data_IF_954218442691
#
_entry.id   IF_954218442691
#
_cell.length_a   1.000
_cell.length_b   1.000
_cell.length_c   1.000
_cell.angle_alpha   90.00
_cell.angle_beta   90.00
_cell.angle_gamma   90.00
#
_symmetry.space_group_name_H-M   'P 1'
#
loop_
_entity.id
_entity.type
_entity.pdbx_description
1 polymer ?
#
# COMPACT_ATOMS: atom_id res chain seq x y z
N UNK A 1 -31.92 17.67 -23.32
CA UNK A 1 -31.64 18.48 -24.55
C UNK A 1 -29.57 18.43 -24.26
N UNK A 2 -29.52 17.68 -25.54
CA UNK A 2 -28.30 17.28 -25.60
C UNK A 2 -27.37 18.38 -26.72
N UNK A 3 -26.61 18.75 -26.18
CA UNK A 3 -25.59 19.91 -27.29
C UNK A 3 -25.20 18.98 -28.63
N UNK A 4 -25.53 19.50 -29.12
CA UNK A 4 -24.66 19.33 -30.90
C UNK A 4 -23.20 19.63 -30.57
N UNK A 5 -22.14 18.86 -31.07
CA UNK A 5 -21.19 18.84 -31.84
C UNK A 5 -21.23 19.70 -33.03
N UNK A 6 -20.69 21.17 -33.49
CA UNK A 6 -21.06 21.60 -34.71
C UNK A 6 -19.31 21.32 -35.03
N UNK A 7 -19.37 20.27 -36.27
CA UNK A 7 -18.00 20.43 -37.05
C UNK A 7 -17.09 21.82 -37.61
N UNK A 8 -16.54 22.45 -37.07
CA UNK A 8 -15.62 23.69 -38.05
C UNK A 8 -15.25 22.86 -39.14
N UNK A 9 -15.88 23.22 -40.65
CA UNK A 9 -15.42 22.56 -42.12
C UNK A 9 -14.31 23.81 -42.68
N UNK A 10 -13.06 23.65 -42.07
CA UNK A 10 -12.03 24.47 -42.94
C UNK A 10 -10.37 23.76 -42.49
N UNK A 11 -10.28 22.60 -42.52
CA UNK A 11 -9.39 21.47 -42.55
C UNK A 11 -9.09 21.62 -44.28
N UNK A 12 -7.86 21.46 -44.66
CA UNK A 12 -7.35 21.37 -45.64
C UNK A 12 -6.97 19.35 -45.65
N UNK A 13 -7.61 18.65 -47.00
CA UNK A 13 -7.56 17.65 -46.67
C UNK A 13 -5.93 17.01 -46.36
N UNK A 14 -5.57 16.20 -45.40
CA UNK A 14 -4.53 15.73 -45.50
C UNK A 14 -4.40 14.44 -46.17
N UNK A 15 -3.53 14.42 -47.28
CA UNK A 15 -3.03 13.06 -47.88
C UNK A 15 -2.84 11.37 -47.03
N UNK A 16 -3.90 10.59 -46.85
CA UNK A 16 -2.75 9.60 -46.27
C UNK A 16 -2.76 8.51 -47.22
N UNK A 17 -1.72 8.38 -47.10
CA UNK A 17 -1.33 7.34 -48.12
C UNK A 17 -1.43 5.90 -47.63
N UNK A 18 -2.08 5.23 -48.55
CA UNK A 18 -2.10 3.84 -47.79
C UNK A 18 -1.51 3.22 -48.50
N UNK A 19 -0.29 2.63 -47.84
CA UNK A 19 0.27 1.58 -48.76
C UNK A 19 0.52 0.36 -47.94
N UNK A 20 -0.47 -0.84 -48.09
CA UNK A 20 -0.32 -2.23 -47.77
C UNK A 20 -1.36 -2.87 -46.81
N UNK A 21 -2.31 -2.27 -46.45
CA UNK A 21 -3.21 -2.32 -45.10
C UNK A 21 -4.16 -3.60 -45.47
N UNK A 22 -4.01 -5.10 -44.78
CA UNK A 22 -4.96 -5.51 -45.64
C UNK A 22 -6.13 -4.80 -44.91
N UNK A 23 -7.57 -5.85 -45.74
CA UNK A 23 -9.01 -5.39 -46.19
C UNK A 23 -9.47 -5.52 -44.77
N UNK A 24 -9.00 -6.26 -43.66
CA UNK A 24 -9.57 -6.66 -42.48
C UNK A 24 -9.86 -6.04 -41.16
N UNK A 25 -8.34 -4.83 -41.54
CA UNK A 25 -7.84 -4.13 -40.62
C UNK A 25 -8.72 -2.75 -40.55
N UNK A 26 -8.67 -2.31 -42.01
CA UNK A 26 -9.65 -1.30 -42.21
C UNK A 26 -10.97 -1.69 -41.81
N UNK A 27 -11.81 -2.86 -42.08
CA UNK A 27 -13.28 -3.00 -41.53
C UNK A 27 -12.77 -3.07 -40.17
N UNK A 28 -11.99 -3.84 -39.73
CA UNK A 28 -12.11 -3.34 -38.12
C UNK A 28 -11.96 -2.33 -37.48
N UNK A 29 -11.35 -0.89 -37.99
CA UNK A 29 -11.51 0.03 -37.73
C UNK A 29 -12.57 0.94 -38.09
N UNK A 30 -13.52 0.69 -39.39
CA UNK A 30 -14.29 1.37 -39.66
C UNK A 30 -15.78 0.52 -38.49
N UNK A 31 -15.20 -0.59 -38.37
CA UNK A 31 -16.30 -1.02 -37.08
C UNK A 31 -16.55 -0.98 -35.91
N UNK A 32 -15.36 -0.54 -35.24
CA UNK A 32 -14.90 0.00 -34.31
C UNK A 32 -15.25 1.36 -33.96
N UNK A 33 -15.22 2.08 -34.99
CA UNK A 33 -14.94 3.55 -34.90
C UNK A 33 -17.09 3.85 -34.95
N UNK A 34 -17.34 2.95 -36.39
CA UNK A 34 -18.91 2.70 -35.87
C UNK A 34 -20.08 2.49 -34.55
N UNK A 35 -18.96 1.84 -33.85
CA UNK A 35 -19.37 1.07 -32.67
C UNK A 35 -19.20 2.25 -31.49
N UNK A 36 -18.26 2.86 -31.70
CA UNK A 36 -17.41 3.63 -30.29
C UNK A 36 -18.15 4.94 -30.72
N UNK A 37 -18.77 5.45 -31.45
CA UNK A 37 -19.83 6.22 -31.33
C UNK A 37 -21.08 6.56 -31.14
N UNK A 38 -21.54 5.57 -30.16
CA UNK A 38 -22.17 5.79 -29.22
C UNK A 38 -21.86 5.84 -27.81
N UNK A 39 -19.89 6.18 -27.54
CA UNK A 39 -19.74 6.44 -26.31
C UNK A 39 -18.54 7.24 -26.58
N UNK A 40 -19.19 8.60 -26.14
CA UNK A 40 -18.79 9.86 -26.64
C UNK A 40 -17.14 10.24 -25.74
N UNK A 41 -16.45 10.25 -26.37
CA UNK A 41 -14.54 10.21 -25.85
C UNK A 41 -14.01 9.02 -25.88
N UNK A 42 -13.22 8.43 -26.56
CA UNK A 42 -12.40 7.68 -27.72
C UNK A 42 -10.99 8.54 -27.95
N UNK A 43 -9.81 9.41 -27.21
CA UNK A 43 -8.78 9.58 -27.37
C UNK A 43 -7.59 8.62 -28.06
N UNK A 44 -7.48 8.89 -29.22
CA UNK A 44 -6.82 8.16 -30.08
C UNK A 44 -5.29 9.17 -29.94
N UNK A 45 -4.04 8.55 -29.13
CA UNK A 45 -2.89 9.28 -28.86
C UNK A 45 -2.30 9.30 -30.48
N UNK A 46 -2.18 10.83 -30.93
CA UNK A 46 -1.24 10.89 -32.46
C UNK A 46 0.10 11.44 -31.98
N UNK A 47 1.41 10.15 -32.40
CA UNK A 47 2.69 10.48 -32.64
C UNK A 47 2.89 10.94 -33.97
N UNK A 48 2.93 12.32 -34.13
CA UNK A 48 3.62 12.96 -35.11
C UNK A 48 5.12 12.93 -35.10
N UNK A 49 5.62 12.10 -35.86
CA UNK A 49 7.01 12.04 -35.98
C UNK A 49 7.34 13.34 -37.18
N UNK A 50 8.32 14.04 -36.78
CA UNK A 50 9.20 14.57 -38.09
C UNK A 50 9.93 14.23 -38.17
N UNK A 51 10.18 13.78 -39.74
CA UNK A 51 11.14 13.16 -40.41
C UNK A 51 12.54 14.14 -40.52
N UNK A 52 12.46 15.19 -40.79
CA UNK A 52 13.36 16.22 -40.77
C UNK A 52 14.18 16.19 -39.59
N UNK A 53 13.46 16.41 -38.37
CA UNK A 53 14.53 16.63 -37.66
C UNK A 53 14.93 16.03 -36.46
N UNK A 54 14.26 14.27 -36.50
CA UNK A 54 14.31 13.02 -35.67
C UNK A 54 13.60 13.51 -33.82
N UNK A 55 12.66 14.53 -34.25
CA UNK A 55 12.35 14.60 -33.06
C UNK A 55 10.97 14.46 -33.32
N UNK A 56 10.18 13.94 -31.57
CA UNK A 56 8.47 13.38 -31.99
C UNK A 56 7.89 14.34 -30.78
N UNK A 57 7.06 14.87 -31.64
CA UNK A 57 6.00 15.76 -30.44
C UNK A 57 4.92 14.99 -29.92
N UNK A 58 4.67 14.94 -28.84
CA UNK A 58 3.28 14.77 -28.22
C UNK A 58 2.69 15.63 -27.99
N UNK A 59 1.65 15.92 -28.66
CA UNK A 59 0.41 17.21 -28.17
C UNK A 59 -0.68 16.26 -27.20
N UNK A 60 -0.92 17.28 -26.25
CA UNK A 60 -1.94 17.12 -25.40
C UNK A 60 -2.95 17.88 -25.87
N UNK A 61 -3.72 17.08 -26.90
CA UNK A 61 -5.35 17.85 -26.68
C UNK A 61 -5.86 18.32 -26.45
N UNK A 62 -6.05 19.58 -25.62
CA UNK A 62 -7.05 20.33 -24.38
C UNK A 62 -8.48 21.15 -25.42
N UNK A 63 -9.08 19.84 -25.80
CA UNK A 63 -10.60 20.38 -25.85
C UNK A 63 -11.23 20.73 -24.61
N UNK A 64 -11.41 22.09 -24.43
CA UNK A 64 -12.08 22.67 -23.50
C UNK A 64 -13.34 22.40 -23.46
N UNK A 65 -14.07 21.67 -24.20
CA UNK A 65 -15.44 21.44 -24.49
C UNK A 65 -15.77 20.28 -24.02
N UNK A 66 -14.74 19.16 -23.81
CA UNK A 66 -15.27 17.53 -23.01
C UNK A 66 -15.88 17.27 -21.93
N UNK A 67 -15.42 18.12 -21.34
CA UNK A 67 -15.94 18.68 -19.81
C UNK A 67 -15.21 17.36 -19.32
N UNK A 68 -13.71 16.70 -19.28
CA UNK A 68 -12.94 15.80 -18.98
C UNK A 68 -11.51 16.73 -18.04
N UNK A 69 -11.78 16.51 -17.11
CA UNK A 69 -10.40 17.34 -16.34
C UNK A 69 -9.75 16.19 -15.81
N UNK A 70 -8.46 15.96 -16.61
CA UNK A 70 -7.90 14.98 -17.01
C UNK A 70 -6.82 15.48 -15.17
N UNK A 71 -7.09 14.70 -14.13
CA UNK A 71 -6.69 14.63 -12.98
C UNK A 71 -5.14 14.96 -12.74
N UNK A 72 -4.34 15.65 -12.46
CA UNK A 72 -2.61 15.88 -12.95
C UNK A 72 -2.16 14.69 -12.12
N UNK A 73 -1.04 13.92 -12.48
CA UNK A 73 -0.57 13.25 -11.58
C UNK A 73 -0.15 13.76 -9.77
N UNK A 74 0.01 13.53 -8.96
CA UNK A 74 0.43 13.96 -7.87
C UNK A 74 1.49 14.46 -7.91
N UNK A 75 2.25 15.00 -7.29
CA UNK A 75 3.76 16.23 -7.32
C UNK A 75 4.62 14.66 -6.27
N UNK A 76 5.59 14.41 -6.66
CA UNK A 76 6.28 13.68 -6.25
C UNK A 76 6.70 14.52 -5.31
N UNK A 77 5.99 14.55 -4.02
CA UNK A 77 6.21 14.97 -2.28
C UNK A 77 7.76 14.80 -2.18
N UNK A 78 8.51 16.04 -1.84
CA UNK A 78 10.33 15.79 -1.62
C UNK A 78 10.28 16.10 -0.08
N UNK A 79 11.16 15.45 0.45
CA UNK A 79 10.94 14.89 1.92
C UNK A 79 11.26 16.40 2.64
N UNK A 80 11.53 17.09 2.14
CA UNK A 80 11.79 18.81 2.22
C UNK A 80 10.81 20.02 2.39
N UNK A 81 9.53 19.02 1.93
CA UNK A 81 8.40 19.52 2.16
C UNK A 81 7.37 18.80 2.93
N UNK A 82 8.03 18.25 3.74
CA UNK A 82 7.36 17.02 4.61
C UNK A 82 8.20 16.70 5.55
N UNK A 83 8.63 18.02 6.36
CA UNK A 83 9.36 18.12 7.47
C UNK A 83 8.99 18.32 8.79
N UNK A 84 7.73 18.32 8.76
CA UNK A 84 6.86 18.39 9.72
C UNK A 84 6.95 17.25 10.76
N UNK A 85 7.63 17.66 12.16
CA UNK A 85 7.67 17.16 13.15
C UNK A 85 6.36 16.81 14.04
N UNK A 86 6.12 15.72 14.24
CA UNK A 86 5.00 15.17 14.80
C UNK A 86 5.24 15.45 16.52
N UNK A 87 4.81 15.89 17.46
CA UNK A 87 4.51 15.69 18.81
C UNK A 87 4.25 14.18 19.30
N UNK A 88 3.95 13.10 19.71
CA UNK A 88 3.74 12.19 19.75
C UNK A 88 4.11 11.23 21.30
N UNK A 89 4.02 12.54 22.04
CA UNK A 89 3.85 12.82 23.56
C UNK A 89 3.01 11.74 24.45
N UNK A 90 3.10 11.10 25.42
CA UNK A 90 1.91 10.87 26.28
C UNK A 90 0.84 11.80 26.48
N UNK A 91 1.36 12.99 26.48
CA UNK A 91 -0.13 13.51 26.54
C UNK A 91 -1.04 13.58 25.18
N UNK A 92 -0.04 13.80 24.00
CA UNK A 92 -0.87 14.24 22.56
C UNK A 92 -1.50 12.77 22.48
N UNK A 93 -1.07 11.33 22.87
CA UNK A 93 -1.63 10.23 22.51
C UNK A 93 -2.41 10.01 23.30
N UNK A 94 -2.82 10.78 24.92
CA UNK A 94 -3.84 10.69 25.68
C UNK A 94 -5.35 11.65 25.04
N UNK A 95 -4.80 12.72 23.93
CA UNK A 95 -5.62 14.18 23.98
C UNK A 95 -6.17 13.47 22.75
N UNK A 96 -5.76 12.49 22.03
CA UNK A 96 -6.06 12.02 20.74
C UNK A 96 -6.79 10.63 20.77
N UNK A 97 -7.22 9.91 22.92
CA UNK A 97 -7.88 8.93 23.08
C UNK A 97 -9.55 9.39 23.32
N UNK A 98 -9.38 10.95 23.85
CA UNK A 98 -10.27 11.52 24.54
C UNK A 98 -11.17 12.15 23.62
N UNK A 99 -10.82 12.53 22.43
CA UNK A 99 -11.69 12.89 21.12
C UNK A 99 -12.71 12.30 20.63
N UNK A 100 -13.91 13.00 21.24
CA UNK A 100 -15.50 12.62 20.91
C UNK A 100 -15.22 11.76 19.51
N UNK A 101 -15.94 10.60 19.26
CA UNK A 101 -15.54 9.59 18.13
C UNK A 101 -16.62 10.08 16.86
N UNK A 102 -17.73 10.53 17.31
CA UNK A 102 -18.81 10.89 16.06
C UNK A 102 -18.30 12.44 15.37
N UNK A 103 -17.41 13.51 16.46
CA UNK A 103 -16.46 14.61 16.44
C UNK A 103 -15.21 14.19 14.91
N UNK A 104 -14.74 13.28 15.44
CA UNK A 104 -13.58 12.35 14.55
C UNK A 104 -14.54 11.92 13.25
N UNK A 105 -15.31 10.91 13.38
CA UNK A 105 -15.54 10.17 12.34
C UNK A 105 -16.45 11.22 11.27
N UNK A 106 -16.62 12.46 11.81
CA UNK A 106 -17.24 13.28 10.63
C UNK A 106 -16.18 14.30 9.96
N UNK A 107 -14.98 14.47 10.85
CA UNK A 107 -13.90 15.23 10.62
C UNK A 107 -12.90 14.37 9.55
N UNK A 108 -12.62 12.92 9.67
CA UNK A 108 -12.63 12.33 8.76
C UNK A 108 -13.27 12.11 7.35
N UNK A 109 -14.46 11.98 7.70
CA UNK A 109 -15.18 11.82 6.20
C UNK A 109 -15.39 13.10 5.60
N UNK A 110 -15.00 14.17 6.20
CA UNK A 110 -14.89 15.44 5.47
C UNK A 110 -13.60 15.86 5.16
N UNK A 111 -12.41 14.93 5.10
CA UNK A 111 -11.54 14.72 4.30
C UNK A 111 -11.27 14.09 3.38
N UNK A 112 -12.26 13.21 2.96
CA UNK A 112 -12.30 12.68 1.99
C UNK A 112 -12.25 11.09 2.38
N UNK A 113 -12.04 10.57 3.54
CA UNK A 113 -12.05 9.10 4.00
C UNK A 113 -13.08 8.59 3.47
N UNK A 114 -13.47 7.40 3.13
CA UNK A 114 -14.21 6.50 2.58
C UNK A 114 -14.70 5.44 3.70
N UNK A 115 -15.53 4.85 4.09
CA UNK A 115 -16.23 4.07 4.78
C UNK A 115 -15.39 2.48 4.19
N UNK A 116 -15.02 1.67 5.10
CA UNK A 116 -13.86 0.90 4.99
C UNK A 116 -12.06 1.44 4.84
N UNK A 117 -12.54 2.75 5.54
CA UNK A 117 -10.91 3.14 5.43
C UNK A 117 -10.22 3.56 3.98
N UNK A 118 -10.75 3.90 3.09
CA UNK A 118 -10.33 4.03 1.74
C UNK A 118 -10.41 5.64 1.46
N UNK A 119 -9.16 5.81 0.85
CA UNK A 119 -8.87 7.31 0.48
C UNK A 119 -8.11 7.52 -0.65
N UNK A 120 -8.48 8.02 -1.57
CA UNK A 120 -7.76 8.56 -2.99
C UNK A 120 -8.10 10.24 -3.27
N UNK A 121 -6.73 10.69 -3.55
CA UNK A 121 -6.72 12.23 -3.63
C UNK A 121 -8.06 12.40 -4.66
N UNK A 122 -8.31 13.89 -5.03
CA UNK A 122 -9.42 14.20 -5.59
C UNK A 122 -8.64 15.03 -6.73
N UNK A 123 -7.71 16.07 -6.18
CA UNK A 123 -6.93 17.40 -6.67
C UNK A 123 -5.77 15.98 -7.94
N UNK A 124 -5.64 15.80 -7.54
CA UNK A 124 -4.54 14.46 -8.51
C UNK A 124 -4.77 13.13 -8.42
N UNK A 125 -3.80 12.64 -9.22
CA UNK A 125 -3.47 11.13 -9.60
C UNK A 125 -2.74 10.39 -8.63
N UNK A 126 -2.96 9.64 -7.33
CA UNK A 126 -1.84 9.15 -6.91
C UNK A 126 -1.19 8.16 -7.83
N UNK A 127 0.05 8.19 -7.63
CA UNK A 127 1.13 7.12 -8.27
C UNK A 127 0.95 5.74 -7.65
N UNK A 128 0.38 5.92 -6.44
CA UNK A 128 0.83 4.92 -5.42
C UNK A 128 -0.78 4.56 -5.29
N UNK A 129 -1.01 2.71 -5.32
CA UNK A 129 -2.02 2.35 -4.24
C UNK A 129 -1.58 1.36 -3.42
N UNK A 130 -1.99 1.55 -2.43
CA UNK A 130 -1.85 0.75 -1.08
C UNK A 130 -2.30 0.43 -0.45
N UNK A 131 -2.16 -1.06 0.53
CA UNK A 131 -2.74 -1.25 1.14
C UNK A 131 -2.08 -1.46 2.25
N UNK A 132 -1.94 -0.61 3.35
CA UNK A 132 -1.68 -0.82 4.91
C UNK A 132 -2.62 -1.75 5.69
N UNK A 133 -1.77 -3.12 5.87
CA UNK A 133 -2.04 -4.00 6.72
C UNK A 133 -2.14 -4.51 8.32
N UNK A 134 -2.41 -3.97 9.37
CA UNK A 134 -2.54 -3.84 10.38
C UNK A 134 -2.79 -5.31 11.43
N UNK A 135 -2.32 -5.67 11.81
CA UNK A 135 -2.42 -7.30 12.98
C UNK A 135 -2.51 -7.24 14.50
N UNK A 136 -3.69 -7.20 14.86
CA UNK A 136 -4.29 -6.88 15.87
C UNK A 136 -4.86 -8.13 16.64
N UNK A 137 -4.60 -7.36 18.08
CA UNK A 137 -5.56 -8.55 19.28
C UNK A 137 -5.28 -7.35 20.55
N UNK A 138 -6.37 -7.54 21.03
CA UNK A 138 -6.72 -6.50 22.59
C UNK A 138 -6.22 -5.30 22.56
N UNK A 139 -6.07 -4.36 21.43
CA UNK A 139 -5.07 -3.18 21.15
C UNK A 139 -6.40 -1.95 20.82
N UNK A 140 -7.49 -2.16 21.08
CA UNK A 140 -8.55 -1.02 21.14
C UNK A 140 -7.72 0.51 21.12
N UNK A 141 -7.43 0.87 21.96
CA UNK A 141 -6.51 2.04 22.49
C UNK A 141 -5.45 2.35 21.51
N UNK A 142 -4.74 1.82 21.08
CA UNK A 142 -3.38 1.26 20.15
C UNK A 142 -4.57 1.40 18.64
N UNK A 143 -5.09 1.35 18.38
CA UNK A 143 -5.53 0.92 17.28
C UNK A 143 -6.32 2.33 17.05
N UNK A 144 -7.06 3.06 17.74
CA UNK A 144 -7.72 4.27 17.96
C UNK A 144 -6.39 5.12 17.79
N UNK A 145 -5.76 5.52 18.38
CA UNK A 145 -4.61 6.38 18.08
C UNK A 145 -3.67 6.18 17.21
N UNK A 146 -3.85 5.01 16.32
CA UNK A 146 -3.08 4.79 14.99
C UNK A 146 -4.16 5.48 13.96
N UNK A 147 -5.51 5.59 14.14
CA UNK A 147 -6.03 5.71 12.92
C UNK A 147 -6.55 7.00 12.66
N UNK A 148 -6.68 7.41 13.96
CA UNK A 148 -6.76 9.37 13.97
C UNK A 148 -5.16 9.70 13.48
N UNK A 149 -4.02 8.90 13.89
CA UNK A 149 -3.57 9.16 13.42
C UNK A 149 -2.92 9.37 11.83
N UNK A 150 -2.66 7.92 11.70
CA UNK A 150 -2.36 7.43 10.01
C UNK A 150 -3.10 8.56 9.10
N UNK A 151 -3.89 8.48 9.26
CA UNK A 151 -5.23 8.55 7.77
C UNK A 151 -4.69 10.38 7.56
N UNK A 152 -4.89 11.45 8.67
CA UNK A 152 -4.18 12.46 7.83
C UNK A 152 -2.67 12.19 7.66
N UNK A 153 -1.92 11.45 8.44
CA UNK A 153 -0.68 11.57 7.67
C UNK A 153 -0.32 11.12 6.32
N UNK A 154 -1.30 9.91 5.99
CA UNK A 154 -1.22 9.31 4.44
C UNK A 154 -1.93 10.27 3.67
N UNK A 155 -2.91 11.18 4.23
CA UNK A 155 -3.87 12.19 3.12
C UNK A 155 -2.20 12.98 2.81
N UNK A 156 -1.78 13.69 3.63
CA UNK A 156 -0.59 14.62 3.71
C UNK A 156 0.69 14.01 2.28
N UNK A 157 0.62 12.61 2.02
CA UNK A 157 1.27 11.84 1.65
C UNK A 157 0.89 12.13 -0.07
N UNK A 158 -0.19 12.08 0.05
CA UNK A 158 -1.63 12.24 -1.20
C UNK A 158 -1.12 10.87 -2.06
N UNK A 159 -1.22 9.63 -0.74
CA UNK A 159 -1.02 8.44 -1.49
C UNK A 159 -3.07 8.15 -1.76
N UNK A 160 -2.99 6.89 -2.56
CA UNK A 160 -4.56 6.67 -3.14
C UNK A 160 -3.80 4.96 -1.97
N UNK A 161 -4.96 5.21 -0.82
CA UNK A 161 -4.67 3.53 0.37
C UNK A 161 -6.48 3.37 0.85
N UNK A 162 -5.91 2.11 1.77
CA UNK A 162 -6.75 1.45 2.60
C UNK A 162 -6.24 0.85 3.86
N UNK A 163 -6.70 1.27 4.84
CA UNK A 163 -6.07 0.47 6.07
C UNK A 163 -7.58 -1.05 6.16
N UNK A 164 -6.46 -2.03 6.21
CA UNK A 164 -7.25 -3.09 6.80
C UNK A 164 -6.31 -4.04 7.97
N UNK A 165 -7.52 -3.97 8.73
CA UNK A 165 -7.12 -4.33 10.39
C UNK A 165 -7.17 -5.89 10.14
N UNK A 166 -6.44 -6.62 10.56
CA UNK A 166 -6.75 -8.37 10.82
C UNK A 166 -6.94 -8.36 12.13
N UNK A 167 -7.83 -8.68 12.70
CA UNK A 167 -8.05 -8.99 14.41
C UNK A 167 -8.01 -10.46 14.57
N UNK A 168 -7.10 -11.18 15.15
CA UNK A 168 -6.81 -12.19 15.77
C UNK A 168 -8.07 -12.90 16.90
N UNK A 169 -9.02 -13.64 16.88
CA UNK A 169 -9.96 -14.24 17.98
C UNK A 169 -8.80 -15.29 19.28
N UNK A 170 -9.11 -14.82 20.59
CA UNK A 170 -8.16 -15.27 21.76
C UNK A 170 -8.29 -16.78 21.82
N UNK A 171 -8.48 -17.69 20.93
CA UNK A 171 -8.14 -18.77 20.98
C UNK A 171 -6.94 -19.57 21.06
N UNK A 172 -5.95 -18.59 20.51
CA UNK A 172 -4.31 -19.74 20.17
C UNK A 172 -3.40 -18.37 20.18
N UNK A 173 -2.08 -18.49 20.47
CA UNK A 173 -1.31 -17.53 20.57
C UNK A 173 -1.13 -16.43 19.35
N UNK A 174 -0.83 -15.61 19.84
CA UNK A 174 -0.80 -14.70 18.70
C UNK A 174 0.18 -14.72 17.29
N UNK A 175 -0.57 -14.90 16.31
CA UNK A 175 0.39 -15.12 14.95
C UNK A 175 0.72 -13.97 14.23
N UNK A 176 1.29 -13.07 14.54
CA UNK A 176 1.55 -11.63 13.59
C UNK A 176 1.54 -12.02 11.75
N UNK A 177 2.21 -12.66 12.04
CA UNK A 177 3.06 -12.99 10.34
C UNK A 177 1.79 -13.49 9.58
N UNK A 178 0.92 -14.98 10.11
CA UNK A 178 0.40 -15.37 9.51
C UNK A 178 -1.10 -14.08 9.18
N UNK A 179 -1.28 -13.21 10.61
CA UNK A 179 -2.29 -11.96 10.11
C UNK A 179 -1.55 -10.97 9.13
N UNK A 180 -0.78 -11.01 9.00
CA UNK A 180 -0.07 -10.06 7.75
C UNK A 180 -0.74 -10.78 5.95
N UNK A 181 -0.44 -11.88 6.43
CA UNK A 181 -0.55 -12.80 5.04
C UNK A 181 -2.22 -13.00 4.80
N UNK A 182 -2.67 -13.50 5.67
CA UNK A 182 -4.41 -13.12 5.71
C UNK A 182 -4.99 -11.82 5.21
N UNK A 183 -4.47 -10.31 5.30
CA UNK A 183 -4.43 -8.78 5.28
C UNK A 183 -4.24 -9.12 3.50
N UNK A 184 -3.06 -9.60 3.51
CA UNK A 184 -2.43 -9.75 2.08
C UNK A 184 -3.61 -10.24 1.14
N UNK A 185 -4.16 -11.48 1.45
CA UNK A 185 -5.03 -12.27 0.72
C UNK A 185 -6.45 -11.51 0.58
N UNK A 186 -6.84 -11.20 1.59
CA UNK A 186 -8.30 -10.43 2.00
C UNK A 186 -8.29 -9.21 1.28
N UNK A 187 -6.78 -8.50 0.95
CA UNK A 187 -7.07 -7.53 0.22
C UNK A 187 -6.91 -7.62 -1.04
N UNK A 188 -6.64 -8.64 -2.22
CA UNK A 188 -6.55 -9.26 -3.29
C UNK A 188 -8.43 -10.01 -3.85
N UNK A 189 -8.64 -10.15 -2.58
CA UNK A 189 -10.24 -10.60 -2.81
C UNK A 189 -10.88 -9.11 -3.05
N UNK A 190 -10.57 -8.05 -2.72
CA UNK A 190 -11.05 -6.38 -3.14
C UNK A 190 -10.86 -6.15 -4.36
N UNK A 191 -10.02 -6.75 -5.18
CA UNK A 191 -9.78 -6.66 -6.91
C UNK A 191 -9.78 -5.59 -7.31
N UNK A 192 -8.89 -4.64 -6.41
CA UNK A 192 -8.42 -3.34 -6.51
C UNK A 192 -7.19 -2.52 -6.55
N UNK A 193 -6.62 -3.83 -7.25
CA UNK A 193 -5.24 -3.65 -7.71
C UNK A 193 -3.85 -3.39 -6.67
N UNK A 194 -4.35 -3.45 -5.74
CA UNK A 194 -2.52 -2.75 -5.07
C UNK A 194 -1.50 -2.80 -5.53
N UNK A 195 -0.44 -1.94 -5.44
CA UNK A 195 0.74 -2.13 -6.23
C UNK A 195 1.55 -2.65 -4.96
N UNK A 196 1.15 -2.09 -3.64
CA UNK A 196 2.19 -2.50 -2.72
C UNK A 196 1.52 -2.76 -1.97
N UNK A 197 2.01 -3.56 -0.17
CA UNK A 197 1.54 -3.63 0.61
C UNK A 197 2.79 -3.14 1.73
N UNK A 198 1.72 -2.19 2.96
CA UNK A 198 2.48 -1.67 4.06
C UNK A 198 2.34 -2.69 5.23
N UNK A 199 3.17 -3.79 5.69
CA UNK A 199 2.70 -4.51 6.99
C UNK A 199 3.22 -3.80 8.10
N UNK A 200 2.34 -3.13 8.80
CA UNK A 200 2.63 -2.16 10.04
C UNK A 200 1.80 -2.61 11.50
N UNK A 201 2.76 -2.68 12.61
CA UNK A 201 2.48 -2.67 13.78
C UNK A 201 1.73 -1.38 14.37
N UNK A 202 0.57 -1.54 15.11
CA UNK A 202 -0.63 -0.71 15.51
C UNK A 202 0.48 0.45 16.57
N UNK A 203 1.06 -0.35 17.07
CA UNK A 203 1.92 0.97 18.27
C UNK A 203 3.40 1.60 17.45
N UNK A 204 3.32 1.02 16.45
CA UNK A 204 4.40 2.56 16.09
C UNK A 204 3.80 3.66 15.18
N UNK A 205 4.18 4.90 15.38
CA UNK A 205 3.80 5.81 14.53
C UNK A 205 4.87 6.63 14.17
N UNK A 206 5.07 7.23 12.83
CA UNK A 206 6.23 8.18 12.21
C UNK A 206 6.24 9.01 12.80
N UNK A 207 7.16 9.96 13.13
CA UNK A 207 7.18 11.11 13.76
C UNK A 207 7.67 12.16 12.83
N UNK A 208 7.47 11.81 11.84
CA UNK A 208 7.91 12.73 10.26
C UNK A 208 7.04 12.71 9.62
N UNK A 209 6.22 13.61 8.61
CA UNK A 209 5.10 13.45 7.59
C UNK A 209 6.32 13.19 6.63
N UNK A 210 7.59 13.32 6.22
CA UNK A 210 9.16 12.84 5.13
C UNK A 210 9.21 11.43 5.37
N UNK A 211 8.48 10.50 6.04
CA UNK A 211 8.43 9.06 6.34
C UNK A 211 7.76 8.57 4.86
N UNK A 212 8.70 8.09 3.63
CA UNK A 212 7.77 8.05 2.88
C UNK A 212 7.11 6.25 2.73
N UNK A 213 5.64 6.51 2.67
CA UNK A 213 4.77 5.32 2.76
C UNK A 213 4.47 5.16 1.22
N UNK A 214 5.18 5.39 0.32
CA UNK A 214 5.32 4.81 -1.06
C UNK A 214 5.64 3.43 -1.27
N UNK A 215 4.94 3.36 -2.33
CA UNK A 215 5.38 2.13 -2.96
C UNK A 215 6.95 1.15 -2.98
N UNK A 216 7.78 0.62 -2.53
CA UNK A 216 9.12 0.31 -2.85
C UNK A 216 9.10 -0.27 -5.02
N UNK A 217 9.98 0.19 -5.13
CA UNK A 217 10.37 -0.42 -6.58
C UNK A 217 10.25 -1.81 -6.49
N UNK A 218 9.77 -2.75 -7.68
CA UNK A 218 10.03 -4.15 -7.53
C UNK A 218 11.06 -4.73 -7.12
N UNK A 219 11.59 -5.80 -6.73
CA UNK A 219 12.75 -6.20 -6.21
C UNK A 219 13.38 -5.33 -5.15
N UNK A 220 13.34 -3.99 -4.59
CA UNK A 220 13.96 -3.42 -3.73
C UNK A 220 12.74 -3.09 -2.26
N UNK A 221 12.26 -4.46 -1.84
CA UNK A 221 11.25 -4.60 -0.57
C UNK A 221 12.24 -2.88 0.64
N UNK A 222 11.04 -2.40 1.18
CA UNK A 222 11.62 -1.21 2.32
C UNK A 222 11.63 -1.57 3.60
N UNK A 223 12.49 -1.70 4.57
CA UNK A 223 12.59 -1.89 5.50
C UNK A 223 11.98 -0.08 6.66
N UNK A 224 11.10 0.15 6.97
CA UNK A 224 11.05 1.28 7.11
C UNK A 224 11.21 1.85 8.78
N UNK A 225 10.54 0.65 10.23
CA UNK A 225 10.95 1.04 11.17
C UNK A 225 12.48 0.34 11.83
N UNK A 226 13.05 0.87 11.30
CA UNK A 226 14.49 0.57 11.28
C UNK A 226 14.92 1.90 12.10
N UNK A 227 14.76 2.56 12.62
CA UNK A 227 14.44 4.43 13.49
C UNK A 227 13.62 4.66 14.51
N UNK A 228 13.70 3.71 15.85
CA UNK A 228 12.89 3.61 16.96
C UNK A 228 13.27 4.04 18.21
N UNK A 229 12.35 4.54 18.77
CA UNK A 229 12.51 5.83 20.03
C UNK A 229 12.86 4.41 21.19
N UNK A 230 12.30 3.68 20.98
CA UNK A 230 12.76 2.72 22.30
C UNK A 230 13.52 1.51 21.87
N UNK A 231 14.28 1.79 20.91
CA UNK A 231 15.86 1.55 20.75
C UNK A 231 16.70 3.09 20.80
N UNK A 232 16.57 3.53 20.96
CA UNK A 232 17.05 5.32 21.52
C UNK A 232 17.45 5.27 19.41
N UNK A 233 16.69 5.36 18.54
CA UNK A 233 17.00 5.42 17.21
C UNK A 233 18.00 5.04 16.87
N UNK A 234 18.56 3.98 17.38
CA UNK A 234 19.70 3.23 16.57
C UNK A 234 19.14 1.86 16.03
N UNK A 235 19.60 1.57 14.96
CA UNK A 235 19.58 0.27 14.25
C UNK A 235 19.58 -0.35 15.22
N UNK A 236 18.57 -1.69 15.21
CA UNK A 236 18.99 -2.85 15.94
C UNK A 236 20.32 -3.82 15.55
N UNK A 237 20.08 -4.24 14.39
CA UNK A 237 20.98 -5.16 13.32
C UNK A 237 20.49 -4.74 11.45
N UNK A 238 21.36 -4.77 11.00
CA UNK A 238 21.64 -4.73 9.90
C UNK A 238 19.99 -5.80 8.95
N UNK A 239 20.26 -6.51 10.04
CA UNK A 239 19.40 -7.92 8.99
C UNK A 239 17.54 -7.64 9.65
N UNK A 240 17.56 -6.75 10.26
CA UNK A 240 16.03 -6.54 10.65
C UNK A 240 15.17 -6.03 9.87
N UNK A 241 14.06 -7.13 9.59
CA UNK A 241 13.15 -6.66 8.54
C UNK A 241 11.75 -6.84 9.48
N UNK A 242 11.58 -5.62 10.39
CA UNK A 242 10.24 -6.01 11.58
C UNK A 242 9.80 -4.69 11.49
N UNK A 243 8.44 -4.37 12.32
CA UNK A 243 7.73 -2.94 12.87
C UNK A 243 7.27 -2.81 11.63
N UNK A 244 7.20 -2.01 10.40
CA UNK A 244 6.76 -1.46 9.47
C UNK A 244 7.92 -1.73 8.49
N UNK A 245 7.30 -2.46 7.15
CA UNK A 245 7.87 -3.25 6.13
C UNK A 245 7.17 -2.85 5.06
N UNK A 246 7.33 -2.31 3.66
CA UNK A 246 6.65 -2.03 3.00
C UNK A 246 7.33 -3.20 1.14
N UNK A 247 6.56 -3.95 1.05
CA UNK A 247 7.23 -4.55 -0.39
C UNK A 247 5.91 -4.54 -1.36
N UNK A 248 6.49 -4.69 -2.58
CA UNK A 248 5.45 -4.82 -3.72
C UNK A 248 4.60 -5.61 -3.73
N UNK A 249 3.22 -5.95 -4.20
CA UNK A 249 2.34 -6.86 -4.54
C UNK A 249 3.83 -8.72 -5.16
N UNK A 250 4.30 -8.09 -5.96
CA UNK A 250 5.14 -9.24 -6.84
C UNK A 250 5.80 -9.75 -5.94
N UNK A 251 6.72 -9.00 -5.32
CA UNK A 251 7.93 -8.94 -4.06
C UNK A 251 7.36 -10.07 -2.91
N UNK A 252 6.53 -9.66 -2.50
CA UNK A 252 5.21 -10.57 -1.39
C UNK A 252 4.95 -11.96 -1.78
N UNK A 253 4.71 -11.93 -2.94
CA UNK A 253 4.05 -13.50 -3.93
C UNK A 253 5.29 -14.36 -3.79
N UNK A 254 6.51 -13.68 -4.59
CA UNK A 254 7.64 -14.10 -4.64
C UNK A 254 8.16 -14.64 -3.50
N UNK A 255 8.50 -14.24 -2.19
CA UNK A 255 8.88 -14.47 -0.87
C UNK A 255 7.84 -15.68 -0.02
N UNK A 256 6.63 -15.49 -0.61
CA UNK A 256 5.63 -16.91 -0.01
C UNK A 256 4.86 -16.18 0.99
N UNK A 257 5.19 -14.60 1.22
CA UNK A 257 4.61 -13.79 1.99
C UNK A 257 5.45 -14.40 3.90
N UNK A 258 5.40 -13.82 4.52
CA UNK A 258 5.37 -14.14 6.19
C UNK A 258 5.42 -16.45 6.37
N UNK A 259 6.05 -16.58 7.38
CA UNK A 259 5.94 -17.97 7.76
C UNK A 259 4.59 -17.85 8.67
N UNK A 260 3.56 -18.95 8.41
CA UNK A 260 2.60 -19.25 9.55
C UNK A 260 3.21 -19.99 10.40
N UNK A 261 4.22 -20.15 11.08
CA UNK A 261 4.73 -20.96 12.06
C UNK A 261 5.04 -20.63 13.11
N UNK A 262 5.05 -19.03 13.66
CA UNK A 262 5.46 -18.23 14.84
C UNK A 262 4.38 -17.89 15.58
N UNK A 263 4.29 -18.81 16.39
CA UNK A 263 3.33 -18.45 17.35
C UNK A 263 3.80 -17.75 18.44
N UNK A 264 3.31 -16.29 19.17
CA UNK A 264 3.46 -15.82 20.01
C UNK A 264 4.90 -14.88 19.47
N UNK A 265 5.71 -14.16 20.46
CA UNK A 265 6.96 -12.87 20.17
C UNK A 265 8.10 -13.38 19.66
N UNK A 266 8.01 -12.85 18.12
CA UNK A 266 9.27 -12.68 18.11
C UNK A 266 9.88 -13.97 16.76
N UNK A 267 10.63 -13.56 15.73
CA UNK A 267 11.14 -14.73 14.45
C UNK A 267 10.63 -14.81 13.31
N UNK A 268 9.48 -14.16 13.33
CA UNK A 268 8.72 -14.06 11.98
C UNK A 268 9.28 -12.78 10.99
N UNK A 269 9.74 -11.61 11.70
CA UNK A 269 10.27 -10.49 10.69
C UNK A 269 12.24 -11.33 10.13
N UNK A 270 12.70 -11.81 11.06
CA UNK A 270 13.81 -12.43 10.82
C UNK A 270 13.95 -13.65 9.37
N UNK A 271 13.33 -14.25 9.52
CA UNK A 271 12.32 -14.91 8.94
C UNK A 271 12.09 -14.60 7.67
N UNK A 272 11.21 -13.43 7.34
CA UNK A 272 10.88 -12.77 6.30
C UNK A 272 11.78 -12.02 5.69
N UNK A 273 13.12 -11.76 6.65
CA UNK A 273 14.07 -11.54 5.92
C UNK A 273 15.03 -12.37 5.37
N UNK A 274 15.30 -13.60 6.04
CA UNK A 274 15.92 -14.85 5.20
C UNK A 274 14.91 -14.92 3.67
N UNK A 275 13.55 -14.99 3.71
CA UNK A 275 12.83 -15.09 2.32
C UNK A 275 13.33 -14.06 1.24
N UNK A 276 13.17 -12.59 1.70
CA UNK A 276 13.60 -11.73 0.99
C UNK A 276 14.83 -12.47 0.02
N UNK A 277 16.24 -12.08 1.08
CA UNK A 277 17.10 -12.22 0.46
C UNK A 277 17.65 -13.69 -0.17
N UNK A 278 16.85 -14.58 0.07
CA UNK A 278 17.05 -15.54 -0.89
C UNK A 278 16.24 -15.82 -1.87
N UNK A 279 15.24 -14.98 -2.29
CA UNK A 279 14.93 -14.31 -3.57
C UNK A 279 15.58 -13.28 -4.16
N UNK A 280 16.96 -13.03 -3.88
CA UNK A 280 17.92 -12.01 -4.31
C UNK A 280 17.42 -10.91 -4.40
N UNK A 281 16.53 -10.43 -3.75
CA UNK A 281 15.43 -8.96 -3.51
C UNK A 281 16.17 -8.10 -2.60
N UNK A 282 16.50 -7.02 -3.04
CA UNK A 282 17.61 -5.80 -2.48
C UNK A 282 17.15 -4.99 -1.47
N UNK A 283 17.04 -5.36 0.11
CA UNK A 283 16.68 -4.79 1.35
C UNK A 283 16.50 -3.25 0.74
N UNK A 284 16.02 -2.48 1.02
CA UNK A 284 15.97 -0.68 1.18
C UNK A 284 15.79 -0.13 2.59
N UNK A 285 16.17 1.06 2.71
CA UNK A 285 16.05 1.92 4.07
C UNK A 285 15.10 3.32 3.51
N UNK A 286 14.66 3.40 4.19
CA UNK A 286 14.15 5.69 3.92
C UNK A 286 15.50 5.82 3.98
N UNK A 287 16.30 6.28 2.75
CA UNK A 287 17.05 7.75 2.74
C UNK A 287 18.53 7.15 3.19
N UNK A 288 18.64 5.89 2.56
CA UNK A 288 20.06 4.94 2.66
C UNK A 288 20.77 6.08 1.42
N UNK A 289 20.04 6.76 0.43
CA UNK A 289 20.71 7.57 -0.73
C UNK A 289 20.99 9.09 0.00
N UNK A 290 20.53 9.12 1.06
CA UNK A 290 20.95 10.75 1.93
C UNK A 290 20.47 10.85 3.07
N UNK A 291 21.83 10.23 3.88
CA UNK A 291 21.82 10.07 5.04
C UNK A 291 21.63 11.04 6.05
N UNK A 292 21.43 12.39 5.25
CA UNK A 292 21.04 14.44 5.81
C UNK A 292 19.70 13.64 6.20
N UNK A 293 18.76 12.87 5.94
CA UNK A 293 17.42 12.80 6.03
C UNK A 293 16.71 11.79 6.86
N UNK A 294 17.81 10.55 7.69
CA UNK A 294 17.77 9.49 8.35
C UNK A 294 16.60 9.79 9.26
N UNK A 295 16.58 11.30 9.97
CA UNK A 295 15.60 11.80 10.91
C UNK A 295 14.53 11.53 10.24
N UNK A 296 14.04 11.65 9.42
CA UNK A 296 12.72 11.69 8.69
C UNK A 296 12.18 10.42 9.06
N UNK A 297 12.87 9.00 9.29
CA UNK A 297 12.43 7.76 9.39
C UNK A 297 12.42 7.73 10.56
N UNK A 298 12.27 8.04 11.72
CA UNK A 298 12.08 7.84 12.90
C UNK A 298 10.31 7.42 13.20
N UNK A 299 10.40 6.80 14.05
CA UNK A 299 8.95 5.68 14.99
C UNK A 299 8.95 6.46 16.37
N UNK A 300 7.77 6.61 16.67
CA UNK A 300 7.61 6.35 18.67
C UNK A 300 6.75 5.34 18.43
N UNK A 301 6.78 4.60 19.31
CA UNK A 301 6.54 3.31 20.40
C UNK A 301 5.33 3.88 21.33
N UNK A 302 4.40 3.40 20.89
CA UNK A 302 2.85 3.54 22.07
C UNK A 302 3.07 2.54 22.79
N UNK A 303 3.22 2.26 24.06
CA UNK A 303 3.36 1.74 25.54
C UNK A 303 2.53 0.96 25.65
N UNK A 304 3.02 -0.54 25.35
CA UNK A 304 2.31 -1.96 26.29
C UNK A 304 3.09 -2.73 27.28
N UNK A 305 2.61 -3.49 27.43
CA UNK A 305 3.33 -4.55 28.21
C UNK A 305 3.97 -5.97 26.92
N UNK A 306 5.33 -5.70 27.60
CA UNK A 306 6.08 -6.85 25.62
C UNK A 306 4.82 -8.21 26.28
N UNK A 307 5.12 -8.91 24.55
CA UNK A 307 4.50 -10.23 24.74
C UNK A 307 5.16 -10.87 25.06
N UNK A 308 5.41 -12.44 25.81
CA UNK A 308 6.42 -13.39 26.04
C UNK A 308 7.06 -14.27 24.68
N UNK A 309 8.28 -14.04 24.77
CA UNK A 309 9.19 -14.84 23.94
C UNK A 309 8.54 -15.74 23.24
N UNK A 310 8.52 -16.30 22.25
CA UNK A 310 8.11 -17.58 21.57
C UNK A 310 9.58 -18.52 21.89
N UNK A 311 9.36 -19.84 22.57
CA UNK A 311 10.66 -20.41 22.98
C UNK A 311 10.95 -20.97 22.03
N UNK A 312 10.03 -21.40 21.15
CA UNK A 312 10.54 -22.22 19.78
C UNK A 312 10.93 -21.58 18.64
N UNK A 313 10.98 -19.55 18.45
CA UNK A 313 11.23 -19.29 17.41
C UNK A 313 12.72 -19.65 16.73
N UNK A 314 13.79 -19.24 17.96
CA UNK A 314 14.76 -20.11 17.46
C UNK A 314 14.87 -21.38 16.45
N UNK A 315 14.39 -22.73 16.44
CA UNK A 315 14.12 -23.62 15.71
C UNK A 315 13.60 -23.74 14.47
N UNK A 316 12.41 -22.86 14.43
CA UNK A 316 11.86 -22.00 13.34
C UNK A 316 12.40 -21.47 13.00
N UNK A 317 13.15 -20.48 12.80
CA UNK A 317 13.94 -19.40 12.52
C UNK A 317 15.56 -20.85 11.68
N UNK A 318 15.62 -21.47 12.20
CA UNK A 318 16.55 -22.66 11.78
C UNK A 318 15.79 -23.62 10.52
N UNK A 319 15.20 -24.00 10.48
CA UNK A 319 14.10 -25.04 9.94
C UNK A 319 13.58 -23.87 8.57
N UNK A 320 13.42 -22.38 8.73
CA UNK A 320 12.76 -21.80 7.75
C UNK A 320 13.06 -21.70 6.36
N UNK A 321 14.79 -22.00 6.24
CA UNK A 321 14.71 -22.15 4.50
C UNK A 321 14.41 -23.53 3.69
N UNK A 322 13.88 -24.48 4.41
CA UNK A 322 13.49 -26.23 4.03
C UNK A 322 11.87 -25.78 4.00
N UNK A 323 11.57 -24.92 4.51
CA UNK A 323 9.97 -24.85 4.49
C UNK A 323 10.16 -23.76 3.66
N UNK A 324 10.19 -23.01 2.85
CA UNK A 324 10.00 -21.70 2.74
C UNK A 324 8.93 -22.08 1.34
N UNK A 325 9.22 -22.77 0.43
CA UNK A 325 8.21 -23.70 -0.24
C UNK A 325 6.58 -23.56 -0.39
N UNK A 326 6.86 -24.12 1.60
CA UNK A 326 5.04 -25.01 1.33
C UNK A 326 4.93 -24.32 3.15
N UNK A 327 5.27 -23.22 3.43
CA UNK A 327 5.12 -22.79 4.67
C UNK A 327 4.58 -20.85 4.24
N UNK A 328 3.62 -20.33 4.14
CA UNK A 328 3.06 -18.66 4.30
C UNK A 328 1.64 -19.01 3.11
N UNK A 329 1.62 -18.00 2.13
CA UNK A 329 0.62 -17.68 1.52
C UNK A 329 -0.18 -18.71 0.69
N UNK A 330 0.66 -19.81 0.11
CA UNK A 330 0.73 -20.63 -0.46
C UNK A 330 -0.21 -22.14 0.64
N UNK A 331 -0.07 -22.28 1.96
CA UNK A 331 -0.77 -23.01 2.57
C UNK A 331 -1.46 -22.22 4.12
N UNK A 332 -1.57 -21.10 3.49
CA UNK A 332 -2.42 -20.24 4.77
C UNK A 332 -3.75 -20.76 4.70
N UNK A 333 -3.96 -21.05 6.11
CA UNK A 333 -5.33 -21.68 6.11
C UNK A 333 -5.86 -21.03 7.56
N UNK A 334 -7.33 -20.48 7.28
CA UNK A 334 -8.22 -19.64 8.63
C UNK A 334 -9.21 -19.71 8.32
N UNK A 335 -10.25 -19.24 9.46
CA UNK A 335 -11.36 -19.09 9.63
C UNK A 335 -12.05 -17.68 9.43
N UNK A 336 -12.41 -17.26 8.58
CA UNK A 336 -13.06 -15.61 8.76
C UNK A 336 -14.34 -15.90 9.18
N UNK A 337 -14.31 -15.13 10.50
CA UNK A 337 -15.53 -14.71 11.84
C UNK A 337 -16.44 -14.03 11.28
N UNK A 338 -15.30 -12.54 10.50
CA UNK A 338 -16.32 -11.34 10.38
C UNK A 338 -15.57 -10.36 9.44
N UNK A 339 -15.93 -9.84 8.61
CA UNK A 339 -15.55 -9.14 7.58
C UNK A 339 -16.67 -7.42 7.74
N UNK A 340 -16.10 -6.32 7.73
CA UNK A 340 -16.97 -4.96 7.99
C UNK A 340 -15.75 -3.92 7.38
N UNK A 341 -17.16 -3.20 6.67
CA UNK A 341 -16.24 -2.14 6.33
C UNK A 341 -16.39 -0.90 7.32
N UNK A 342 -15.56 -0.49 8.37
CA UNK A 342 -15.82 0.51 9.59
C UNK A 342 -15.60 1.55 8.88
N UNK A 343 -16.12 2.65 9.44
CA UNK A 343 -15.92 3.95 9.24
C UNK A 343 -14.62 4.10 8.50
N UNK A 344 -13.04 3.83 9.64
CA UNK A 344 -11.38 4.27 9.23
C UNK A 344 -10.74 2.89 9.15
N UNK A 345 -11.73 2.11 8.72
CA UNK A 345 -10.86 0.80 8.19
C UNK A 345 -11.27 -0.02 8.26
N UNK A 346 -10.77 -1.42 7.38
CA UNK A 346 -11.71 -2.38 7.02
C UNK A 346 -11.53 -3.67 7.88
N UNK A 347 -12.35 -4.53 8.55
CA UNK A 347 -12.07 -5.18 9.72
C UNK A 347 -12.45 -6.17 9.26
N UNK A 348 -11.01 -7.54 9.47
CA UNK A 348 -11.40 -8.41 9.38
C UNK A 348 -11.51 -9.25 10.52
N UNK A 349 -12.25 -10.43 11.14
CA UNK A 349 -11.71 -10.70 12.52
C UNK A 349 -11.97 -12.54 11.93
N UNK A 350 -10.64 -13.02 12.01
CA UNK A 350 -10.43 -14.25 12.18
C UNK A 350 -9.88 -15.33 13.06
N UNK A 351 -10.14 -16.83 13.22
CA UNK A 351 -9.80 -17.59 13.82
C UNK A 351 -8.69 -18.68 13.18
N UNK A 352 -7.58 -18.48 14.06
CA UNK A 352 -6.65 -18.95 13.36
C UNK A 352 -5.68 -20.46 14.57
N UNK A 353 -4.96 -21.27 13.72
CA UNK A 353 -4.89 -22.32 14.49
C UNK A 353 -3.70 -22.58 14.42
N UNK A 354 -2.72 -23.34 15.36
CA UNK A 354 -1.25 -23.72 15.01
C UNK A 354 -1.69 -25.39 14.08
N UNK A 355 -1.34 -25.61 13.10
CA UNK A 355 -1.44 -26.91 12.33
C UNK A 355 -1.27 -28.06 13.45
N UNK A 356 -2.42 -28.71 13.58
CA UNK A 356 -1.84 -30.07 14.68
C UNK A 356 -0.86 -30.80 14.02
N UNK A 357 0.53 -30.86 14.15
CA UNK A 357 0.90 -31.48 13.51
C UNK A 357 1.04 -33.05 14.29
N UNK A 358 0.31 -33.74 12.81
CA UNK A 358 -0.05 -35.18 13.01
C UNK A 358 1.02 -35.80 13.76
N UNK A 359 1.27 -35.84 15.01
CA UNK A 359 1.82 -37.12 15.61
C UNK A 359 2.20 -38.01 14.72
N UNK A 360 3.05 -38.62 13.92
CA UNK A 360 3.70 -39.89 13.31
C UNK A 360 4.06 -40.13 14.71
#
# INVERSE_FOLDING_TARGET
MFPRCRYATNATPIRILVLGVPLVAVLCYFYFFLYASNYSCIHPWFIVSDRKNNQSYSYPWTDANCGWQITPPCPNMIPSQLVEWRNLSLETTIAILKEDEDAVQLKMTKSGIKVGGKYKPVECQSQHKVAVVVPVRNRTDHLTVFLRYMHPFLQRQQLNYIIIVVEQSEKSPFNRGMLMNIGFKEAQLLQENFQCFIFHDVDLLPEYDGNPYTCPEDGKPRQMAFSVDSWNYKPTSANHFGGVTALSTNDFQSVNGFSNSFWGWGGEDDQLYQRVKSQNLNVTRAFDEQPSLIHLARYKTLSHKKASPNPDRMQVIKEGPSRFKTDGLVDLRYKRLDFQFKPLYTHILVDIQPNSITQK
#
